data_IF_198882859195
#
_entry.id   IF_198882859195
#
_cell.length_a   1.000
_cell.length_b   1.000
_cell.length_c   1.000
_cell.angle_alpha   90.00
_cell.angle_beta   90.00
_cell.angle_gamma   90.00
#
_symmetry.space_group_name_H-M   'P 1'
#
loop_
_entity.id
_entity.type
_entity.pdbx_description
1 polymer ?
#
# COMPACT_ATOMS: atom_id res chain seq x y z
N UNK A 1 23.32 15.24 -16.04
CA UNK A 1 22.75 16.19 -15.60
C UNK A 1 22.05 15.90 -13.82
N UNK A 2 22.47 16.05 -13.06
CA UNK A 2 22.60 15.88 -11.26
C UNK A 2 21.16 16.99 -11.27
N UNK A 3 20.26 15.64 -10.98
CA UNK A 3 19.02 15.95 -10.66
C UNK A 3 18.90 16.21 -9.29
N UNK A 4 18.47 17.43 -8.58
CA UNK A 4 18.33 17.31 -6.84
C UNK A 4 17.17 16.48 -6.66
N UNK A 5 17.19 16.31 -5.38
CA UNK A 5 16.36 15.07 -4.73
C UNK A 5 15.08 15.77 -3.95
N UNK A 6 14.03 15.65 -3.80
CA UNK A 6 13.16 15.89 -2.89
C UNK A 6 13.65 15.32 -1.38
N UNK A 7 13.46 16.05 -0.57
CA UNK A 7 14.13 15.32 0.87
C UNK A 7 12.71 15.84 1.74
N UNK A 8 11.74 14.45 2.23
CA UNK A 8 11.13 14.56 3.34
C UNK A 8 10.98 14.61 4.17
N UNK A 9 11.31 15.00 5.46
CA UNK A 9 11.68 14.60 6.62
C UNK A 9 10.59 14.87 7.73
N UNK A 10 10.25 13.53 8.15
CA UNK A 10 8.81 13.80 9.34
C UNK A 10 9.59 13.24 10.86
N UNK A 11 9.19 14.29 11.83
CA UNK A 11 9.41 14.21 13.15
C UNK A 11 8.76 12.78 13.84
N UNK A 12 9.08 12.63 14.98
CA UNK A 12 8.27 11.36 15.52
C UNK A 12 6.97 11.94 15.60
N UNK A 13 6.28 11.04 15.64
CA UNK A 13 4.34 11.43 15.48
C UNK A 13 3.43 10.04 14.87
N UNK A 14 2.06 10.58 14.93
CA UNK A 14 1.36 9.51 14.29
C UNK A 14 0.65 10.26 12.71
N UNK A 15 1.22 9.80 11.76
CA UNK A 15 0.72 10.86 10.54
C UNK A 15 -0.49 9.51 9.59
N UNK A 16 -1.55 10.16 9.44
CA UNK A 16 -2.38 9.24 8.80
C UNK A 16 -2.32 8.95 7.13
N UNK A 17 -2.66 7.67 6.53
CA UNK A 17 -2.66 7.55 5.25
C UNK A 17 -3.84 6.99 5.05
N UNK A 18 -4.70 8.34 4.43
CA UNK A 18 -6.23 7.72 4.40
C UNK A 18 -6.48 7.15 2.85
N UNK A 19 -5.13 7.13 1.61
CA UNK A 19 -5.25 6.72 0.57
C UNK A 19 -3.89 6.60 0.52
N UNK A 20 -3.78 6.12 -1.16
CA UNK A 20 -2.63 5.63 -1.98
C UNK A 20 -1.97 7.52 -1.82
N UNK A 21 -0.57 7.21 -1.55
CA UNK A 21 0.47 8.54 -1.70
C UNK A 21 1.44 8.72 -2.90
N UNK A 22 1.02 9.10 -3.84
CA UNK A 22 2.43 8.98 -5.49
C UNK A 22 3.92 9.44 -4.13
N UNK A 23 4.80 9.17 -4.03
CA UNK A 23 6.34 8.75 -4.14
C UNK A 23 6.91 8.87 -5.43
N UNK A 24 7.13 10.43 -6.03
CA UNK A 24 7.20 10.79 -7.23
C UNK A 24 8.85 10.71 -7.35
N UNK A 25 9.30 10.50 -8.71
CA UNK A 25 11.00 10.10 -8.53
C UNK A 25 11.77 11.63 -8.20
N UNK A 26 12.59 11.01 -7.50
CA UNK A 26 14.09 11.26 -6.82
C UNK A 26 13.33 12.07 -5.62
N UNK A 27 12.36 11.41 -4.80
CA UNK A 27 12.13 11.11 -3.72
C UNK A 27 12.38 10.39 -2.60
N UNK A 28 12.90 11.43 -1.46
CA UNK A 28 13.05 10.38 0.10
C UNK A 28 12.08 10.62 0.86
N UNK A 29 11.90 10.04 1.31
CA UNK A 29 10.46 10.07 2.80
C UNK A 29 11.32 9.16 3.70
N UNK A 30 12.34 10.29 4.61
CA UNK A 30 12.38 9.69 6.20
C UNK A 30 12.13 9.97 7.56
N UNK A 31 11.63 8.92 8.23
CA UNK A 31 11.79 9.38 9.53
C UNK A 31 12.83 9.59 10.84
N UNK A 32 11.72 9.49 11.80
CA UNK A 32 13.25 10.58 13.13
C UNK A 32 14.15 9.38 13.14
N UNK A 33 13.71 8.29 12.89
CA UNK A 33 14.93 6.70 13.90
C UNK A 33 14.57 5.36 13.44
N UNK A 34 15.50 4.70 13.32
CA UNK A 34 15.18 3.44 13.03
C UNK A 34 13.99 2.47 14.06
N UNK A 35 13.11 2.14 13.56
CA UNK A 35 11.80 1.82 14.15
C UNK A 35 11.94 -0.13 14.31
N UNK A 36 12.78 -0.05 14.21
CA UNK A 36 12.79 -2.17 13.95
C UNK A 36 13.03 -2.60 15.47
N UNK A 37 13.14 -3.18 15.80
CA UNK A 37 13.11 -4.25 17.19
C UNK A 37 13.16 -5.85 17.10
N UNK A 38 14.05 -6.30 17.61
CA UNK A 38 14.40 -7.60 18.03
C UNK A 38 13.21 -8.50 18.45
N UNK A 39 12.08 -7.70 19.02
CA UNK A 39 10.79 -8.49 19.42
C UNK A 39 9.65 -7.90 18.57
N UNK A 40 9.15 -9.23 17.47
CA UNK A 40 7.75 -8.53 16.38
C UNK A 40 6.38 -8.13 17.35
N UNK A 41 6.38 -7.83 18.70
CA UNK A 41 5.70 -7.63 19.59
C UNK A 41 5.37 -6.50 20.04
N UNK A 42 6.76 -5.56 19.32
CA UNK A 42 7.25 -4.61 20.32
C UNK A 42 6.58 -3.39 19.47
N UNK A 43 5.35 -2.33 20.48
CA UNK A 43 4.68 -1.46 19.70
C UNK A 43 5.94 -0.43 19.13
N UNK A 44 5.32 0.28 18.22
CA UNK A 44 5.95 1.39 17.78
C UNK A 44 5.97 2.35 18.98
N UNK A 45 7.74 3.40 19.45
CA UNK A 45 7.12 3.72 20.23
C UNK A 45 7.17 5.89 19.61
N UNK A 46 5.71 5.91 19.81
CA UNK A 46 5.12 6.88 18.96
C UNK A 46 6.20 8.59 19.32
N UNK A 47 6.43 8.61 20.18
CA UNK A 47 7.06 10.09 20.74
C UNK A 47 8.75 9.83 20.38
N UNK A 48 9.59 8.93 20.00
CA UNK A 48 10.36 8.88 19.25
C UNK A 48 10.98 8.28 17.80
N UNK A 49 9.33 7.73 17.47
CA UNK A 49 9.27 7.36 16.02
C UNK A 49 8.22 8.05 14.95
N UNK A 50 8.61 7.96 13.64
CA UNK A 50 7.62 7.88 13.02
C UNK A 50 6.75 6.94 12.65
N UNK A 51 5.06 7.01 12.64
CA UNK A 51 4.66 6.07 12.76
C UNK A 51 3.51 6.84 11.34
N UNK A 52 3.17 6.08 10.27
CA UNK A 52 2.00 5.88 9.45
C UNK A 52 1.22 4.96 9.53
N UNK A 53 -0.33 5.43 9.96
CA UNK A 53 -1.41 4.59 9.85
C UNK A 53 -2.43 4.48 8.99
N UNK A 54 -2.57 3.72 8.26
CA UNK A 54 -3.83 3.39 7.33
C UNK A 54 -4.58 3.80 8.28
N UNK A 55 -5.56 4.89 8.05
CA UNK A 55 -7.34 4.86 8.53
C UNK A 55 -8.39 4.31 7.44
N UNK A 56 -7.72 3.81 6.47
CA UNK A 56 -8.55 3.38 5.41
C UNK A 56 -7.94 1.58 4.97
N UNK A 57 -8.72 1.60 3.90
CA UNK A 57 -8.70 -0.18 3.85
C UNK A 57 -9.49 -1.35 2.67
N UNK A 58 -9.50 -2.09 2.99
CA UNK A 58 -10.50 -3.08 2.00
C UNK A 58 -10.98 -3.57 3.60
N UNK A 59 -12.24 -3.08 3.82
CA UNK A 59 -13.29 -3.77 4.66
C UNK A 59 -14.54 -4.65 4.39
N UNK A 60 -14.77 -4.47 3.08
CA UNK A 60 -16.15 -4.96 2.33
C UNK A 60 -15.39 -6.11 1.43
N UNK A 61 -15.44 -7.94 2.03
CA UNK A 61 -15.24 -8.71 0.85
C UNK A 61 -15.68 -8.53 -0.22
N UNK A 62 -16.61 -7.98 -0.66
CA UNK A 62 -17.39 -7.98 -1.53
C UNK A 62 -16.79 -7.05 -2.99
N UNK A 63 -16.11 -5.77 -2.57
CA UNK A 63 -15.35 -4.80 -3.31
C UNK A 63 -14.73 -5.41 -4.56
N UNK A 64 -14.94 -4.91 -5.74
CA UNK A 64 -13.95 -4.98 -6.52
C UNK A 64 -12.30 -4.77 -6.14
N UNK A 65 -11.69 -5.79 -5.23
CA UNK A 65 -10.17 -5.69 -4.80
C UNK A 65 -9.91 -6.75 -5.38
N UNK A 66 -8.49 -7.19 -5.87
CA UNK A 66 -8.09 -8.44 -6.44
C UNK A 66 -8.39 -9.43 -6.27
N UNK A 67 -9.44 -9.96 -7.24
CA UNK A 67 -10.07 -11.04 -7.37
C UNK A 67 -10.53 -11.70 -5.61
N UNK A 68 -11.99 -11.66 -6.01
CA UNK A 68 -13.32 -11.95 -5.11
C UNK A 68 -12.86 -13.56 -5.98
N UNK A 69 -12.04 -14.36 -4.77
CA UNK A 69 -11.59 -15.68 -5.04
C UNK A 69 -13.16 -16.72 -5.79
N UNK A 70 -13.90 -16.54 -5.69
CA UNK A 70 -15.39 -17.09 -5.18
C UNK A 70 -15.70 -17.53 -7.22
N UNK A 71 -15.25 -16.38 -8.42
CA UNK A 71 -15.74 -16.35 -9.50
C UNK A 71 -14.38 -16.56 -10.78
N UNK A 72 -13.21 -16.66 -10.44
CA UNK A 72 -12.09 -16.18 -11.42
C UNK A 72 -11.73 -17.38 -12.37
N UNK A 73 -12.56 -18.27 -12.27
CA UNK A 73 -12.46 -18.99 -13.58
C UNK A 73 -13.52 -19.18 -14.19
N UNK A 74 -14.92 -18.04 -14.38
CA UNK A 74 -16.00 -17.90 -14.65
C UNK A 74 -15.26 -17.23 -15.74
N UNK A 75 -15.44 -17.75 -17.33
CA UNK A 75 -15.23 -16.65 -18.44
C UNK A 75 -16.70 -15.82 -18.48
N UNK A 76 -15.85 -14.36 -19.09
CA UNK A 76 -16.51 -13.71 -18.64
C UNK A 76 -18.11 -13.32 -19.24
N UNK A 77 -19.25 -13.41 -18.02
CA UNK A 77 -20.68 -13.72 -18.46
C UNK A 77 -21.68 -12.24 -17.99
N UNK A 78 -22.49 -12.17 -18.83
CA UNK A 78 -23.53 -10.80 -18.45
C UNK A 78 -24.02 -11.49 -16.80
N UNK A 79 -23.86 -12.20 -16.25
CA UNK A 79 -24.25 -12.55 -14.37
C UNK A 79 -22.96 -12.25 -13.69
N UNK A 80 -21.76 -12.04 -14.63
CA UNK A 80 -20.38 -11.70 -13.36
C UNK A 80 -20.22 -10.66 -14.63
N UNK A 81 -20.71 -9.60 -14.75
CA UNK A 81 -19.85 -8.13 -15.48
C UNK A 81 -19.14 -7.46 -14.41
N UNK A 82 -17.91 -7.57 -14.08
CA UNK A 82 -17.10 -6.74 -13.75
C UNK A 82 -17.86 -5.62 -12.67
N UNK A 83 -17.65 -6.22 -11.14
CA UNK A 83 -18.14 -5.07 -9.87
C UNK A 83 -16.85 -4.20 -10.23
N UNK A 84 -15.93 -4.11 -10.61
CA UNK A 84 -14.28 -3.11 -11.33
C UNK A 84 -14.70 -2.08 -12.04
N UNK A 85 -16.02 -1.94 -12.78
CA UNK A 85 -15.87 -0.86 -13.78
C UNK A 85 -16.69 0.19 -12.69
N UNK A 86 -17.21 -0.19 -11.99
CA UNK A 86 -17.86 1.23 -11.29
C UNK A 86 -16.76 1.30 -10.39
N UNK A 87 -15.77 1.06 -10.09
CA UNK A 87 -14.49 2.01 -9.29
C UNK A 87 -14.25 2.77 -9.53
N UNK A 88 -14.47 4.28 -9.44
CA UNK A 88 -13.17 5.25 -9.98
C UNK A 88 -11.76 4.90 -9.28
N UNK A 89 -10.46 6.11 -9.64
CA UNK A 89 -9.27 5.81 -9.25
C UNK A 89 -9.19 6.43 -7.97
N UNK A 90 -10.49 7.52 -7.45
CA UNK A 90 -10.15 7.62 -6.03
C UNK A 90 -10.48 6.54 -5.69
N UNK A 91 -11.39 5.84 -5.42
CA UNK A 91 -11.68 4.76 -4.81
C UNK A 91 -11.03 3.68 -4.69
N UNK A 92 -10.19 3.22 -5.42
CA UNK A 92 -9.16 2.23 -5.70
C UNK A 92 -8.36 2.85 -4.88
N UNK A 93 -7.56 4.31 -4.59
CA UNK A 93 -6.61 4.77 -3.88
C UNK A 93 -7.52 4.60 -2.66
N UNK A 94 -8.36 4.85 -2.06
CA UNK A 94 -8.87 4.45 -0.59
C UNK A 94 -8.66 3.49 -0.28
N UNK A 95 -8.69 2.12 -1.13
CA UNK A 95 -8.27 0.84 -0.85
C UNK A 95 -6.89 0.26 -0.82
N UNK A 96 -6.64 0.83 -1.17
CA UNK A 96 -5.05 1.15 -1.11
C UNK A 96 -3.90 2.15 -0.77
N UNK A 97 -4.33 1.97 0.95
CA UNK A 97 -3.60 3.00 1.55
C UNK A 97 -2.20 2.59 1.80
N UNK A 98 -1.20 3.55 1.57
CA UNK A 98 0.71 3.39 1.27
C UNK A 98 0.96 4.04 0.59
N UNK A 99 2.49 3.51 -0.08
CA UNK A 99 3.41 4.37 -1.16
C UNK A 99 3.27 4.01 -2.49
N UNK A 100 2.85 4.81 -3.22
CA UNK A 100 3.44 4.23 -5.01
C UNK A 100 4.83 5.21 -5.25
N UNK A 101 5.44 3.85 -5.26
CA UNK A 101 6.94 4.02 -5.52
C UNK A 101 7.62 4.29 -7.03
N UNK A 102 7.82 5.67 -7.39
CA UNK A 102 8.52 5.52 -8.85
C UNK A 102 10.03 5.59 -9.03
N UNK A 103 10.75 5.45 -9.79
CA UNK A 103 12.20 5.58 -10.41
C UNK A 103 13.09 5.94 -9.16
N UNK A 104 13.62 5.98 -8.48
CA UNK A 104 14.74 6.50 -7.85
C UNK A 104 14.06 7.26 -6.28
N UNK A 105 13.34 6.16 -5.68
CA UNK A 105 12.69 6.48 -4.71
C UNK A 105 13.48 6.05 -3.18
N UNK A 106 13.48 6.25 -2.10
CA UNK A 106 13.83 6.17 -1.16
C UNK A 106 12.89 6.44 0.35
N UNK A 107 12.28 5.32 0.61
CA UNK A 107 11.72 5.34 2.12
C UNK A 107 12.59 4.90 3.02
N UNK A 108 12.80 5.30 4.18
CA UNK A 108 13.42 4.66 5.57
C UNK A 108 13.09 5.04 6.33
N UNK A 109 13.26 4.46 7.87
CA UNK A 109 13.20 4.69 9.29
C UNK A 109 12.34 5.28 9.68
N UNK A 110 10.48 4.56 8.82
CA UNK A 110 9.60 4.69 9.31
C UNK A 110 8.97 3.05 9.75
N UNK A 111 7.86 3.44 11.00
CA UNK A 111 7.13 2.22 11.16
C UNK A 111 5.14 2.66 10.31
N UNK A 112 5.26 1.65 9.47
CA UNK A 112 3.90 1.75 9.25
C UNK A 112 2.91 0.93 10.02
N UNK A 113 1.49 1.30 10.03
CA UNK A 113 0.36 0.45 10.60
C UNK A 113 -0.86 0.05 10.20
N UNK A 114 -0.92 -0.71 9.33
CA UNK A 114 -2.26 -0.81 8.29
C UNK A 114 -3.43 -0.76 8.89
N UNK A 115 -4.75 -0.88 8.22
CA UNK A 115 -5.89 -1.26 8.89
C UNK A 115 -7.29 -2.21 7.98
N UNK A 116 -6.47 -2.55 6.94
CA UNK A 116 -6.84 -4.14 6.08
C UNK A 116 -7.21 -4.61 6.88
N UNK A 117 -8.60 -5.64 6.89
CA UNK A 117 -8.94 -6.02 7.84
C UNK A 117 -9.76 -7.50 7.06
N UNK A 118 -9.81 -7.07 5.69
CA UNK A 118 -10.63 -8.15 4.72
C UNK A 118 -9.56 -8.54 3.57
N UNK A 119 -8.64 -8.34 3.25
CA UNK A 119 -7.80 -8.66 2.00
C UNK A 119 -7.40 -10.16 2.33
N UNK A 120 -7.97 -10.95 1.34
CA UNK A 120 -8.47 -12.08 0.72
C UNK A 120 -6.63 -12.42 0.24
N UNK A 121 -6.78 -13.89 1.01
CA UNK A 121 -4.89 -14.36 0.68
C UNK A 121 -4.35 -14.13 -0.84
N UNK A 122 -4.52 -12.76 -0.77
CA UNK A 122 -3.75 -12.41 -2.13
C UNK A 122 -2.84 -12.20 -2.70
N UNK A 123 -1.86 -14.05 -2.47
CA UNK A 123 -1.02 -14.55 -2.41
C UNK A 123 -0.66 -14.99 -3.88
N UNK A 124 -1.58 -15.60 -4.42
CA UNK A 124 -1.97 -15.75 -6.28
C UNK A 124 -2.17 -14.75 -7.43
N UNK A 125 -3.05 -13.47 -7.03
CA UNK A 125 -2.90 -12.93 -7.99
C UNK A 125 -2.07 -11.12 -8.46
N UNK A 126 -1.13 -11.45 -7.65
CA UNK A 126 -0.53 -10.28 -8.01
C UNK A 126 -0.96 -8.87 -7.78
N UNK A 127 -2.38 -8.69 -7.34
CA UNK A 127 -2.89 -7.21 -7.72
C UNK A 127 -2.57 -6.54 -6.63
N UNK A 128 -1.66 -6.25 -5.77
CA UNK A 128 -1.12 -5.08 -4.88
C UNK A 128 -1.91 -4.72 -3.55
N UNK A 129 -1.62 -3.65 -3.35
CA UNK A 129 -2.50 -3.39 -2.13
C UNK A 129 -1.17 -3.27 -1.08
N UNK A 130 0.26 -3.18 -1.48
CA UNK A 130 1.16 -3.02 -0.27
C UNK A 130 1.00 -1.85 0.25
N UNK A 131 1.77 -1.66 1.16
CA UNK A 131 2.44 -0.91 1.83
C UNK A 131 3.16 0.01 0.98
N UNK A 132 4.12 -0.26 0.48
CA UNK A 132 4.95 0.17 -0.55
C UNK A 132 4.15 -1.12 -1.66
N UNK A 133 4.48 0.13 -2.48
CA UNK A 133 3.64 -0.46 -4.24
C UNK A 133 4.53 0.63 -5.36
N UNK A 134 4.62 -0.25 -6.65
CA UNK A 134 5.05 0.50 -7.60
C UNK A 134 3.96 0.38 -8.54
N UNK A 135 4.14 1.60 -9.60
CA UNK A 135 2.80 1.59 -10.32
C UNK A 135 2.50 0.17 -11.75
N UNK A 136 1.32 -0.05 -11.68
CA UNK A 136 0.78 -1.22 -11.85
C UNK A 136 -0.79 -1.46 -11.90
N UNK A 137 -1.28 -2.48 -12.05
CA UNK A 137 -2.79 -2.57 -12.36
C UNK A 137 -3.33 -3.21 -10.55
N UNK A 138 -4.31 -2.47 -11.02
CA UNK A 138 -5.56 -2.76 -9.25
C UNK A 138 -6.06 -4.41 -9.65
N UNK A 139 -6.43 -4.82 -11.04
CA UNK A 139 -6.61 -5.92 -11.68
C UNK A 139 -5.59 -6.83 -12.30
N UNK A 140 -5.79 -8.17 -12.04
CA UNK A 140 -4.97 -9.22 -11.85
C UNK A 140 -4.61 -9.35 -13.67
N UNK A 141 -5.91 -8.97 -14.70
CA UNK A 141 -5.66 -8.77 -15.70
C UNK A 141 -5.52 -7.87 -16.45
N UNK A 142 -5.34 -6.40 -16.00
CA UNK A 142 -4.36 -5.45 -16.64
C UNK A 142 -5.64 -4.17 -17.55
N UNK A 143 -6.65 -5.19 -17.86
CA UNK A 143 -7.90 -4.36 -18.61
C UNK A 143 -8.72 -3.39 -18.59
N UNK A 144 -8.14 -2.81 -17.57
CA UNK A 144 -8.96 -1.48 -17.18
C UNK A 144 -8.08 -0.73 -17.12
N UNK A 145 -8.04 0.51 -18.20
CA UNK A 145 -7.16 1.48 -18.26
C UNK A 145 -7.50 2.27 -16.79
N UNK A 146 -8.60 2.81 -16.88
CA UNK A 146 -9.12 3.35 -15.24
C UNK A 146 -8.75 3.03 -14.05
N UNK A 147 -8.12 2.11 -13.94
CA UNK A 147 -7.50 0.61 -12.94
C UNK A 147 -5.85 0.65 -12.59
N UNK A 148 -5.10 1.45 -13.58
CA UNK A 148 -3.91 1.27 -13.80
C UNK A 148 -3.31 2.41 -12.79
N UNK A 149 -2.35 1.83 -11.55
CA UNK A 149 -2.17 3.22 -10.97
C UNK A 149 -0.53 3.84 -11.33
N UNK A 150 -0.44 5.06 -11.17
CA UNK A 150 0.47 5.76 -11.78
C UNK A 150 0.10 5.91 -13.57
N UNK A 151 1.81 5.08 -13.93
CA UNK A 151 1.58 5.52 -15.39
C UNK A 151 1.61 3.85 -15.96
N UNK A 152 1.65 2.86 -14.94
CA UNK A 152 1.74 1.19 -15.44
C UNK A 152 3.34 1.29 -15.68
N UNK A 153 4.54 1.35 -15.78
CA UNK A 153 5.82 1.77 -16.11
C UNK A 153 6.33 0.67 -15.27
N UNK A 154 7.31 -0.08 -15.70
CA UNK A 154 8.12 -0.21 -15.03
C UNK A 154 9.19 0.70 -14.03
N UNK A 155 9.38 -0.11 -12.97
CA UNK A 155 10.10 1.43 -12.14
C UNK A 155 11.83 0.33 -11.45
N UNK A 156 12.36 1.73 -11.61
CA UNK A 156 13.78 1.23 -11.04
C UNK A 156 14.50 1.83 -9.99
N UNK A 157 15.59 1.41 -8.98
CA UNK A 157 16.00 1.82 -8.03
C UNK A 157 15.10 2.11 -7.27
N UNK A 158 14.23 1.72 -6.75
CA UNK A 158 13.12 1.82 -5.45
C UNK A 158 13.64 0.85 -3.85
N UNK A 159 14.36 1.90 -3.17
CA UNK A 159 14.98 1.56 -1.79
C UNK A 159 13.66 1.48 -1.03
N UNK A 160 14.01 0.50 0.40
CA UNK A 160 12.98 0.64 1.33
C UNK A 160 13.79 0.09 2.19
N UNK A 161 14.22 0.51 3.60
CA UNK A 161 15.24 0.90 4.55
C UNK A 161 15.11 0.87 6.18
N UNK A 162 15.06 0.15 6.55
CA UNK A 162 14.73 0.25 8.13
C UNK A 162 13.54 0.31 8.30
N UNK A 163 12.52 -0.13 8.11
CA UNK A 163 11.01 0.04 7.74
C UNK A 163 10.31 -1.29 8.64
N UNK A 164 9.94 -0.58 9.70
CA UNK A 164 8.68 -1.65 10.63
C UNK A 164 7.53 -1.94 10.16
N UNK A 165 7.05 -3.39 9.71
CA UNK A 165 5.66 -3.14 9.12
C UNK A 165 4.85 -3.65 10.52
N UNK A 166 3.87 -3.24 10.75
CA UNK A 166 3.18 -3.73 12.14
C UNK A 166 1.47 -4.15 12.17
N UNK A 167 1.16 -5.24 12.64
CA UNK A 167 -0.06 -5.49 12.76
C UNK A 167 -0.58 -4.97 13.77
N UNK A 168 -0.23 -4.20 14.81
CA UNK A 168 -0.72 -3.88 16.23
C UNK A 168 -1.50 -3.01 16.37
N UNK A 169 -3.17 -3.64 16.35
CA UNK A 169 -4.35 -2.90 16.56
C UNK A 169 -4.34 -3.38 17.87
N UNK A 170 -5.16 -2.65 18.54
CA UNK A 170 -5.61 -2.90 20.17
C UNK A 170 -6.60 -4.15 20.00
N UNK A 171 -7.05 -4.21 18.85
CA UNK A 171 -8.30 -4.90 18.58
C UNK A 171 -7.51 -5.95 17.32
N UNK A 172 -7.24 -7.32 17.62
CA UNK A 172 -6.95 -8.59 16.78
C UNK A 172 -7.97 -8.28 15.70
N UNK A 173 -9.03 -8.12 15.75
CA UNK A 173 -9.83 -7.92 14.06
C UNK A 173 -9.62 -6.46 13.34
N UNK A 174 -8.62 -6.04 13.80
CA UNK A 174 -8.03 -4.64 12.74
C UNK A 174 -7.14 -5.18 13.30
N UNK A 175 -5.99 -6.14 12.71
CA UNK A 175 -4.89 -6.55 12.02
C UNK A 175 -4.97 -6.54 10.76
N UNK A 176 -4.10 -5.61 9.79
CA UNK A 176 -4.18 -5.42 8.91
C UNK A 176 -2.84 -6.47 8.11
N UNK A 177 -3.25 -6.55 7.32
CA UNK A 177 -2.73 -7.44 5.55
C UNK A 177 -1.28 -6.57 5.46
N UNK A 178 -0.36 -6.35 6.02
CA UNK A 178 0.48 -5.48 4.67
C UNK A 178 1.58 -6.22 3.88
N UNK A 179 1.75 -6.07 2.69
CA UNK A 179 2.65 -6.93 1.72
C UNK A 179 3.32 -5.63 1.08
N UNK A 180 4.52 -6.08 1.01
CA UNK A 180 5.43 -5.36 0.00
C UNK A 180 5.05 -5.88 -1.58
N UNK A 181 4.64 -5.33 -2.79
CA UNK A 181 5.22 -5.24 -4.08
C UNK A 181 6.05 -4.97 -4.14
#
# INVERSE_FOLDING_TARGET
MRGSWRHFRFPAGVFAVPRQVSVPEKTVIEGVANPNSNDPRTKPNYRSQTVFVANSGVSNHRICYCQNLERTWEPLSPRNPYHCQSLTNEEVKRLRPGFLMYSNTLVKNIAYQGKDTTRPSDNGALCGGGVFETPGCVHNQCLFSHLITGNGQPVSNVRIENVRLNDFSNDPNHASQLAVW
#
